data_IF_777294099929
#
_entry.id   IF_777294099929
#
_cell.length_a   1.000
_cell.length_b   1.000
_cell.length_c   1.000
_cell.angle_alpha   90.00
_cell.angle_beta   90.00
_cell.angle_gamma   90.00
#
_symmetry.space_group_name_H-M   'P 1'
#
loop_
_entity.id
_entity.type
_entity.pdbx_description
1 polymer ?
#
# COMPACT_ATOMS: atom_id res chain seq x y z
N UNK A 1 18.44 36.71 11.90
CA UNK A 1 19.52 35.94 11.66
C UNK A 1 18.63 34.44 12.12
N UNK A 2 18.24 33.58 11.25
CA UNK A 2 17.65 32.35 11.54
C UNK A 2 16.22 32.11 11.41
N UNK A 3 15.39 31.62 10.49
CA UNK A 3 15.94 30.21 9.33
C UNK A 3 15.58 30.30 8.27
N UNK A 4 16.03 29.76 6.84
CA UNK A 4 15.39 29.70 5.92
C UNK A 4 15.24 28.10 6.56
N UNK A 5 13.62 27.33 6.01
CA UNK A 5 13.31 26.61 5.58
C UNK A 5 12.76 26.27 4.50
N UNK A 6 13.78 26.36 3.45
CA UNK A 6 13.55 25.92 2.58
C UNK A 6 13.24 24.71 1.17
N UNK A 7 12.06 24.53 0.74
CA UNK A 7 12.39 23.42 -0.55
C UNK A 7 11.36 22.15 0.20
N UNK A 8 10.41 22.24 -0.04
CA UNK A 8 9.46 21.19 -1.39
C UNK A 8 8.43 20.79 -1.25
N UNK A 9 7.62 21.95 -1.53
CA UNK A 9 6.32 22.03 -1.84
C UNK A 9 5.60 22.02 -3.01
N UNK A 10 6.59 21.41 -4.05
CA UNK A 10 6.18 21.06 -5.44
C UNK A 10 6.72 19.79 -6.35
N UNK A 11 6.97 18.95 -5.04
CA UNK A 11 7.15 17.85 -5.38
C UNK A 11 5.95 16.25 -5.15
N UNK A 12 5.27 16.93 -4.61
CA UNK A 12 3.57 16.17 -3.67
C UNK A 12 2.91 16.06 -5.03
N UNK A 13 3.01 16.59 -5.72
CA UNK A 13 1.76 16.46 -6.92
C UNK A 13 1.43 16.02 -8.09
N UNK A 14 2.49 15.01 -8.34
CA UNK A 14 2.13 13.73 -9.49
C UNK A 14 2.58 12.68 -9.54
N UNK A 15 2.56 12.25 -8.17
CA UNK A 15 2.70 10.48 -7.77
C UNK A 15 1.11 10.62 -7.46
N UNK A 16 -0.13 10.62 -8.24
CA UNK A 16 -1.00 9.86 -8.17
C UNK A 16 -0.53 8.01 -7.62
N UNK A 17 -0.55 8.33 -6.01
CA UNK A 17 -0.37 7.34 -5.54
C UNK A 17 -1.00 5.77 -6.04
N UNK A 18 -0.26 5.08 -6.39
CA UNK A 18 -1.15 3.77 -7.07
C UNK A 18 -0.83 3.13 -5.67
N UNK A 19 -2.42 3.17 -4.69
CA UNK A 19 -2.52 2.39 -3.64
C UNK A 19 -3.99 1.76 -3.75
N UNK A 20 -3.72 0.31 -3.26
CA UNK A 20 -5.08 -0.70 -2.78
C UNK A 20 -5.18 -0.37 -1.23
N UNK A 21 -6.46 0.32 -1.13
CA UNK A 21 -6.92 -0.26 0.08
C UNK A 21 -7.94 -1.55 -0.02
N UNK A 22 -7.75 -2.47 0.87
CA UNK A 22 -8.32 -3.84 1.45
C UNK A 22 -9.38 -3.56 2.50
N UNK A 23 -10.48 -3.14 2.23
CA UNK A 23 -11.49 -2.71 3.63
C UNK A 23 -12.88 -3.80 3.94
N UNK A 24 -13.28 -4.53 2.34
CA UNK A 24 -14.30 -5.74 2.74
C UNK A 24 -14.43 -7.45 1.72
N UNK A 25 -14.38 -8.21 2.60
CA UNK A 25 -14.24 -9.34 1.63
C UNK A 25 -14.99 -9.74 0.09
N UNK A 26 -16.21 -9.08 -0.07
CA UNK A 26 -16.97 -8.76 -0.84
C UNK A 26 -16.26 -9.24 -2.34
N UNK A 27 -15.31 -8.73 -2.43
CA UNK A 27 -13.84 -8.76 -3.59
C UNK A 27 -12.85 -10.04 -3.16
N UNK A 28 -12.98 -10.72 -4.59
CA UNK A 28 -12.18 -12.16 -4.39
C UNK A 28 -10.78 -11.47 -3.84
N UNK A 29 -9.81 -12.60 -3.74
CA UNK A 29 -8.36 -12.35 -3.34
C UNK A 29 -7.86 -12.16 -4.62
N UNK A 30 -8.08 -12.40 -6.11
CA UNK A 30 -7.08 -12.56 -7.16
C UNK A 30 -7.66 -11.12 -7.72
N UNK A 31 -8.81 -10.58 -7.61
CA UNK A 31 -8.60 -9.28 -7.75
C UNK A 31 -7.50 -8.26 -7.49
N UNK A 32 -7.75 -8.08 -6.20
CA UNK A 32 -6.57 -7.29 -5.74
C UNK A 32 -5.12 -7.95 -6.35
N UNK A 33 -4.72 -9.02 -6.54
CA UNK A 33 -3.46 -9.38 -6.71
C UNK A 33 -3.37 -9.08 -8.94
N UNK A 34 -4.39 -8.91 -9.24
CA UNK A 34 -4.29 -8.02 -10.59
C UNK A 34 -4.12 -7.11 -10.44
N UNK A 35 -4.84 -6.10 -9.45
CA UNK A 35 -4.49 -4.68 -9.67
C UNK A 35 -3.10 -4.53 -8.98
N UNK A 36 -2.61 -5.64 -8.61
CA UNK A 36 -1.24 -4.94 -8.17
C UNK A 36 -0.12 -5.68 -8.59
N UNK A 37 -0.12 -6.54 -9.68
CA UNK A 37 0.69 -7.11 -10.56
C UNK A 37 1.50 -5.96 -11.93
N UNK A 38 0.60 -4.63 -11.92
CA UNK A 38 1.07 -4.08 -13.05
C UNK A 38 1.94 -2.98 -13.24
N UNK A 39 1.62 -2.34 -12.01
CA UNK A 39 2.80 -1.45 -11.51
C UNK A 39 2.87 -1.33 -9.66
N UNK A 40 4.49 -0.86 -9.28
CA UNK A 40 4.33 0.00 -8.23
C UNK A 40 3.43 0.38 -6.81
N UNK A 41 2.68 -0.78 -5.96
CA UNK A 41 1.61 -0.18 -5.46
C UNK A 41 1.67 -0.30 -4.09
N UNK A 42 1.03 0.56 -3.13
CA UNK A 42 0.71 0.18 -1.85
C UNK A 42 -0.13 -0.37 -1.30
N UNK A 43 -0.04 -1.76 -0.79
CA UNK A 43 -1.72 -2.30 -0.20
C UNK A 43 -1.74 -1.93 1.43
N UNK A 44 -2.35 -1.48 1.84
CA UNK A 44 -2.92 -1.32 3.34
C UNK A 44 -4.60 -2.29 3.28
N UNK A 45 -4.54 -2.16 4.66
CA UNK A 45 -5.47 -3.08 5.06
C UNK A 45 -5.95 -2.40 6.87
N UNK A 46 -6.94 -2.55 7.21
CA UNK A 46 -7.34 -2.68 8.75
C UNK A 46 -7.89 -3.55 9.09
N UNK A 47 -7.58 -4.19 10.67
CA UNK A 47 -8.40 -5.54 10.96
C UNK A 47 -8.11 -6.54 10.32
N UNK A 48 -9.49 -7.28 9.80
CA UNK A 48 -9.42 -8.59 9.79
C UNK A 48 -8.74 -8.44 7.65
N UNK A 49 -8.66 -7.16 7.32
CA UNK A 49 -8.48 -7.25 6.36
C UNK A 49 -6.94 -6.81 5.63
N UNK A 50 -6.18 -7.44 7.00
CA UNK A 50 -4.66 -7.19 7.22
C UNK A 50 -4.34 -8.27 6.49
N UNK A 51 -5.22 -9.78 6.84
CA UNK A 51 -4.73 -11.08 6.38
C UNK A 51 -4.78 -11.28 4.93
N UNK A 52 -5.91 -10.64 4.26
CA UNK A 52 -5.55 -10.11 3.09
C UNK A 52 -4.61 -9.64 1.90
N UNK A 53 -4.04 -8.68 2.54
CA UNK A 53 -3.00 -7.78 2.19
C UNK A 53 -2.04 -8.97 2.14
N UNK A 54 -1.67 -9.67 3.40
CA UNK A 54 -0.59 -10.28 3.21
C UNK A 54 -0.53 -11.58 2.51
N UNK A 55 -1.63 -12.21 2.61
CA UNK A 55 -1.61 -13.22 1.57
C UNK A 55 -1.85 -12.54 -0.36
N UNK A 56 -2.18 -11.36 -0.53
CA UNK A 56 -1.71 -10.72 -2.00
C UNK A 56 -0.09 -10.56 -2.06
N UNK A 57 0.75 -10.08 -1.12
CA UNK A 57 2.10 -9.87 -1.22
C UNK A 57 2.61 -11.38 -1.49
N UNK A 58 1.98 -11.91 -0.57
CA UNK A 58 2.80 -13.70 -0.81
C UNK A 58 2.49 -14.47 -1.98
N UNK A 59 1.27 -13.88 -2.32
CA UNK A 59 1.15 -14.82 -3.88
C UNK A 59 2.09 -13.93 -5.07
N UNK A 60 2.30 -12.62 -4.81
CA UNK A 60 3.10 -11.78 -5.95
C UNK A 60 4.14 -12.08 -5.65
N UNK A 61 5.06 -12.49 -4.37
CA UNK A 61 6.04 -12.41 -4.34
C UNK A 61 6.60 -13.86 -4.79
N UNK A 62 5.55 -15.08 -4.48
CA UNK A 62 6.15 -16.67 -4.62
C UNK A 62 6.10 -16.75 -6.13
N UNK A 63 5.10 -16.06 -6.82
CA UNK A 63 4.99 -15.90 -8.43
C UNK A 63 5.96 -14.87 -9.15
N UNK A 64 6.89 -14.29 -8.56
CA UNK A 64 8.26 -13.03 -9.13
C UNK A 64 7.16 -12.06 -9.74
N UNK A 65 6.44 -11.92 -9.42
CA UNK A 65 5.63 -10.47 -10.03
C UNK A 65 5.86 -8.86 -9.28
N UNK A 66 6.16 -9.57 -8.02
CA UNK A 66 6.52 -8.24 -7.45
C UNK A 66 7.92 -8.66 -6.29
N UNK A 67 8.44 -7.53 -5.49
CA UNK A 67 9.22 -7.36 -4.76
C UNK A 67 8.73 -6.52 -3.49
N UNK A 68 8.38 -6.85 -2.44
CA UNK A 68 8.99 -6.02 -1.38
C UNK A 68 9.68 -4.62 -1.13
N UNK A 69 9.35 -3.55 -0.96
CA UNK A 69 10.09 -2.41 -1.03
C UNK A 69 10.01 -1.99 0.68
N UNK A 70 9.00 -2.06 0.99
CA UNK A 70 8.46 -1.43 2.51
C UNK A 70 7.67 -1.87 3.01
N UNK A 71 7.64 -2.84 4.37
CA UNK A 71 6.52 -3.24 5.03
C UNK A 71 6.26 -2.44 6.38
N UNK A 72 4.84 -1.85 6.88
CA UNK A 72 5.18 -0.81 8.34
C UNK A 72 3.74 -1.43 8.86
N UNK A 73 3.23 -1.71 9.79
CA UNK A 73 1.80 -1.65 10.82
C UNK A 73 1.79 -0.66 11.79
N UNK A 74 0.83 -0.58 12.17
CA UNK A 74 0.48 0.90 13.34
C UNK A 74 -0.83 0.52 14.12
N UNK A 75 -0.72 1.01 14.83
CA UNK A 75 -2.04 0.50 15.62
C UNK A 75 -3.03 2.29 15.73
N UNK A 76 -4.37 2.13 14.91
CA UNK A 76 -5.36 2.87 15.21
C UNK A 76 -5.73 3.17 16.42
N UNK A 77 -6.63 4.21 17.39
CA UNK A 77 -6.86 4.47 18.60
C UNK A 77 -7.96 4.60 18.14
N UNK A 78 -8.86 4.12 18.92
CA UNK A 78 -10.32 3.95 18.88
C UNK A 78 -10.93 5.21 20.00
N UNK A 79 -11.12 6.68 20.03
CA UNK A 79 -11.91 7.17 20.80
C UNK A 79 -12.71 6.92 21.19
#
# INVERSE_FOLDING_TARGET
>A
MEGVNNINIAVAETQKKNRIQVSNTKKPLFFYVNLAKHNEVELSGLGMAISTVVSVAEILKNHGFAVEKKIMTSTGDKG
#
